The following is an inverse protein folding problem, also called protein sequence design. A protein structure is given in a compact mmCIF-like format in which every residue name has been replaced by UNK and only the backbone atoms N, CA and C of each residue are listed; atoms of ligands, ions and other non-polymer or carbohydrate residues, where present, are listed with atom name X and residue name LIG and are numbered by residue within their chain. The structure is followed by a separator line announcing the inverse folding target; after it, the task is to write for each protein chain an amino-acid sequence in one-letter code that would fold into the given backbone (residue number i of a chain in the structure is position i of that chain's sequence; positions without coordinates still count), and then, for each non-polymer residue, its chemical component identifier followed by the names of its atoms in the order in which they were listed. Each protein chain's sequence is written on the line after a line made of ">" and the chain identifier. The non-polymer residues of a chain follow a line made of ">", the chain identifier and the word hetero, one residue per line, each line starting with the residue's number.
data_IF_637394906037
#
_entry.id   IF_637394906037
#
_cell.length_a   1.000
_cell.length_b   1.000
_cell.length_c   1.000
_cell.angle_alpha   90.00
_cell.angle_beta   90.00
_cell.angle_gamma   90.00
#
_symmetry.space_group_name_H-M   'P 1'
#
loop_
_entity.id
_entity.type
_entity.pdbx_description
1 polymer ?
#
# COMPACT_ATOMS: atom_id res chain seq x y z
N UNK A 1 -81.44 -20.47 -45.73
CA UNK A 1 -81.02 -18.84 -45.39
C UNK A 1 -80.20 -18.88 -44.43
N UNK A 2 -79.40 -18.00 -44.32
CA UNK A 2 -78.24 -17.94 -43.53
C UNK A 2 -77.56 -18.74 -42.23
N UNK A 3 -76.31 -19.25 -42.25
CA UNK A 3 -75.58 -19.80 -40.72
C UNK A 3 -76.12 -18.40 -39.76
N UNK A 4 -75.04 -18.17 -38.58
CA UNK A 4 -74.20 -19.17 -38.14
C UNK A 4 -75.04 -20.18 -36.61
N UNK A 5 -73.76 -20.87 -36.02
CA UNK A 5 -72.50 -21.33 -35.69
C UNK A 5 -71.87 -21.74 -34.42
N UNK A 6 -70.46 -21.89 -34.19
CA UNK A 6 -70.15 -22.42 -32.83
C UNK A 6 -70.25 -24.19 -32.51
N UNK A 7 -69.34 -24.95 -31.48
CA UNK A 7 -68.82 -25.07 -30.74
C UNK A 7 -67.90 -25.98 -30.88
N UNK A 8 -66.66 -26.16 -29.60
CA UNK A 8 -65.31 -27.08 -29.85
C UNK A 8 -65.92 -28.08 -29.10
N UNK A 9 -65.34 -29.32 -29.37
CA UNK A 9 -64.87 -30.17 -28.22
C UNK A 9 -64.40 -31.76 -28.69
N UNK A 10 -62.57 -31.40 -27.96
CA UNK A 10 -62.08 -32.43 -27.81
C UNK A 10 -62.03 -34.16 -27.80
N UNK A 11 -60.92 -34.28 -28.39
CA UNK A 11 -60.22 -36.04 -28.53
C UNK A 11 -59.08 -35.78 -28.04
N UNK A 12 -58.94 -36.25 -26.91
CA UNK A 12 -57.21 -36.67 -26.12
C UNK A 12 -56.89 -37.86 -25.99
N UNK A 13 -55.66 -38.52 -25.71
CA UNK A 13 -54.71 -39.29 -25.23
C UNK A 13 -53.45 -39.19 -24.91
N UNK A 14 -53.09 -38.60 -23.90
CA UNK A 14 -52.43 -39.44 -22.10
C UNK A 14 -51.61 -40.35 -23.02
N UNK A 15 -50.38 -40.02 -22.38
CA UNK A 15 -49.41 -41.36 -21.20
C UNK A 15 -48.15 -40.49 -20.95
N UNK A 16 -47.79 -40.68 -19.89
CA UNK A 16 -46.60 -41.02 -18.95
C UNK A 16 -45.75 -39.68 -19.53
N UNK A 17 -45.06 -39.25 -17.87
CA UNK A 17 -44.10 -38.91 -17.74
C UNK A 17 -42.26 -39.32 -17.36
N UNK A 18 -41.96 -38.30 -18.01
CA UNK A 18 -40.67 -39.67 -17.79
C UNK A 18 -39.13 -38.27 -17.76
N UNK A 19 -38.43 -38.56 -16.66
CA UNK A 19 -37.35 -37.45 -16.14
C UNK A 19 -36.04 -37.90 -17.50
N UNK A 20 -35.49 -36.76 -18.04
CA UNK A 20 -34.19 -37.09 -18.69
C UNK A 20 -32.57 -36.92 -17.84
N UNK A 21 -32.55 -37.88 -17.65
CA UNK A 21 -31.54 -38.14 -16.81
C UNK A 21 -29.81 -39.07 -17.71
N UNK A 22 -28.90 -37.72 -18.08
CA UNK A 22 -27.90 -37.98 -18.60
C UNK A 22 -27.03 -36.67 -18.13
N UNK A 23 -25.76 -36.26 -17.82
CA UNK A 23 -24.67 -37.17 -17.65
C UNK A 23 -23.59 -36.26 -16.71
N UNK A 24 -22.64 -36.56 -15.49
CA UNK A 24 -22.19 -35.99 -14.86
C UNK A 24 -21.30 -35.17 -15.28
N UNK A 25 -21.28 -34.03 -15.73
CA UNK A 25 -20.16 -32.76 -16.26
C UNK A 25 -19.39 -32.61 -14.73
N UNK A 26 -18.47 -32.52 -14.62
CA UNK A 26 -17.09 -32.13 -13.68
C UNK A 26 -17.42 -30.80 -13.02
N UNK A 27 -17.64 -30.57 -12.10
CA UNK A 27 -18.35 -29.74 -10.61
C UNK A 27 -17.02 -28.70 -11.01
N UNK A 28 -16.71 -27.81 -12.08
CA UNK A 28 -15.65 -26.47 -11.63
C UNK A 28 -17.20 -25.69 -10.79
N UNK A 29 -16.59 -25.51 -9.26
CA UNK A 29 -17.84 -24.39 -8.89
C UNK A 29 -17.59 -22.93 -9.37
N UNK A 30 -19.20 -23.22 -9.74
CA UNK A 30 -19.37 -21.89 -10.33
C UNK A 30 -19.69 -21.23 -9.09
N UNK A 31 -19.24 -20.18 -8.99
CA UNK A 31 -19.59 -19.10 -7.54
C UNK A 31 -20.43 -18.95 -7.28
N UNK A 32 -21.31 -19.02 -5.88
CA UNK A 32 -22.12 -19.18 -5.74
C UNK A 32 -22.84 -17.31 -5.07
N UNK A 33 -22.61 -16.29 -6.34
CA UNK A 33 -22.95 -15.28 -6.12
C UNK A 33 -23.64 -14.46 -7.33
N UNK A 34 -24.47 -13.76 -7.51
CA UNK A 34 -25.29 -13.75 -8.66
C UNK A 34 -24.96 -12.50 -9.65
N UNK A 35 -25.44 -12.57 -10.70
CA UNK A 35 -24.85 -11.93 -12.07
C UNK A 35 -25.32 -10.33 -11.73
N UNK A 36 -24.69 -9.68 -12.63
CA UNK A 36 -25.10 -8.00 -12.38
C UNK A 36 -26.39 -8.08 -12.56
N UNK A 37 -26.74 -8.15 -13.44
CA UNK A 37 -28.36 -8.22 -13.95
C UNK A 37 -29.07 -8.59 -12.60
N UNK A 38 -28.90 -9.56 -11.94
CA UNK A 38 -29.69 -9.69 -10.64
C UNK A 38 -29.22 -8.92 -9.61
N UNK A 39 -28.30 -8.33 -9.55
CA UNK A 39 -27.54 -7.26 -7.94
C UNK A 39 -27.80 -6.10 -8.43
N UNK A 40 -28.03 -5.47 -8.87
CA UNK A 40 -27.67 -4.50 -9.87
C UNK A 40 -28.90 -3.06 -9.61
N UNK A 41 -29.85 -4.21 -9.42
CA UNK A 41 -31.75 -3.33 -9.76
C UNK A 41 -31.72 -2.30 -8.54
N UNK A 42 -31.01 -2.61 -7.39
CA UNK A 42 -31.31 -1.32 -6.07
C UNK A 42 -30.41 -0.46 -6.30
N UNK A 43 -29.31 -0.26 -7.07
CA UNK A 43 -28.61 0.87 -7.12
C UNK A 43 -28.66 2.23 -8.20
N UNK A 44 -28.58 2.86 -8.01
CA UNK A 44 -28.71 4.26 -8.81
C UNK A 44 -27.54 4.31 -9.31
N UNK A 45 -27.24 4.57 -11.27
CA UNK A 45 -26.47 4.75 -11.74
C UNK A 45 -25.79 6.23 -11.47
N UNK A 46 -24.13 5.91 -11.70
CA UNK A 46 -23.69 7.25 -11.54
C UNK A 46 -22.68 7.24 -12.87
N UNK A 47 -21.86 8.06 -13.05
CA UNK A 47 -20.91 8.20 -14.66
C UNK A 47 -19.51 8.51 -13.92
N UNK A 48 -19.02 7.83 -14.98
CA UNK A 48 -17.12 7.65 -14.95
C UNK A 48 -16.54 9.24 -15.51
N UNK A 49 -15.88 10.19 -14.47
CA UNK A 49 -15.35 9.19 -13.49
C UNK A 49 -16.08 9.60 -12.16
N UNK A 50 -16.00 8.45 -11.57
CA UNK A 50 -16.78 8.08 -10.09
C UNK A 50 -15.74 8.57 -9.13
N UNK A 51 -16.48 9.10 -8.04
CA UNK A 51 -15.70 9.53 -6.35
C UNK A 51 -16.43 9.09 -5.34
N UNK A 52 -15.61 9.01 -4.46
CA UNK A 52 -16.14 8.62 -3.36
C UNK A 52 -15.29 9.19 -2.11
N UNK A 53 -15.53 9.49 -0.70
CA UNK A 53 -15.22 9.85 0.42
C UNK A 53 -15.38 9.58 1.56
N UNK A 54 -15.05 9.74 2.49
CA UNK A 54 -14.94 9.45 4.46
C UNK A 54 -17.00 9.28 4.53
N UNK A 55 -17.43 10.42 4.11
CA UNK A 55 -18.27 11.08 4.29
C UNK A 55 -20.08 10.26 3.80
N UNK A 56 -19.29 10.22 2.76
CA UNK A 56 -20.41 8.65 1.88
C UNK A 56 -19.86 7.45 2.46
N UNK A 57 -19.28 6.79 3.33
CA UNK A 57 -18.94 5.55 3.94
C UNK A 57 -19.62 6.04 5.10
N UNK A 58 -19.45 7.17 5.81
CA UNK A 58 -20.01 7.31 7.52
C UNK A 58 -21.31 7.80 7.45
N UNK A 59 -22.28 8.16 6.05
CA UNK A 59 -23.41 8.55 6.13
C UNK A 59 -24.73 7.56 6.58
N UNK A 60 -25.17 7.29 7.70
CA UNK A 60 -26.13 6.43 7.79
C UNK A 60 -28.14 6.93 7.46
N UNK A 61 -27.95 7.36 6.41
CA UNK A 61 -29.13 8.14 6.28
C UNK A 61 -29.73 7.23 5.07
N UNK A 62 -28.99 6.83 3.85
CA UNK A 62 -29.70 5.27 3.35
C UNK A 62 -30.10 4.34 4.77
N UNK A 63 -31.15 3.63 4.41
CA UNK A 63 -31.52 2.36 5.04
C UNK A 63 -31.54 1.11 4.22
N UNK A 64 -31.41 1.36 2.53
CA UNK A 64 -31.28 0.50 2.17
C UNK A 64 -30.63 -0.69 2.56
N UNK A 65 -31.18 -1.85 2.58
CA UNK A 65 -30.40 -3.09 2.44
C UNK A 65 -30.00 -4.19 1.35
N UNK A 66 -29.22 -4.51 1.01
CA UNK A 66 -28.64 -5.56 0.29
C UNK A 66 -28.56 -7.42 0.55
N UNK A 67 -28.94 -7.68 -0.32
CA UNK A 67 -28.84 -9.29 0.40
C UNK A 67 -27.09 -9.95 1.17
N UNK A 68 -27.26 -10.00 1.90
CA UNK A 68 -25.94 -10.29 2.81
C UNK A 68 -25.15 -11.65 2.21
N UNK A 69 -26.59 -12.31 2.21
CA UNK A 69 -25.52 -13.95 1.39
C UNK A 69 -24.95 -13.00 0.15
N UNK A 70 -25.57 -12.99 -0.74
CA UNK A 70 -25.31 -12.64 -2.24
C UNK A 70 -23.62 -11.68 -2.10
N UNK A 71 -24.12 -10.58 -1.54
CA UNK A 71 -22.57 -9.59 -1.21
C UNK A 71 -21.08 -10.68 -0.22
N UNK A 72 -21.51 -11.51 0.50
CA UNK A 72 -20.90 -12.21 1.28
C UNK A 72 -20.28 -13.27 0.42
N UNK A 73 -20.77 -13.76 -0.25
CA UNK A 73 -20.16 -14.98 -0.78
C UNK A 73 -18.90 -14.40 -2.19
N UNK A 74 -19.33 -13.19 -2.44
CA UNK A 74 -18.79 -13.03 -3.61
C UNK A 74 -17.52 -12.02 -2.60
N UNK A 75 -17.29 -11.66 -1.17
CA UNK A 75 -16.21 -11.34 -0.82
C UNK A 75 -15.23 -12.49 0.24
N UNK A 76 -14.23 -12.41 -0.10
CA UNK A 76 -13.00 -13.32 0.63
C UNK A 76 -12.53 -13.08 1.74
N UNK A 77 -13.02 -14.54 2.57
CA UNK A 77 -13.05 -14.32 3.90
C UNK A 77 -12.06 -13.57 4.40
N UNK A 78 -10.52 -13.10 4.02
CA UNK A 78 -9.24 -12.97 4.10
C UNK A 78 -9.63 -11.00 4.05
N UNK A 79 -10.27 -10.39 3.34
CA UNK A 79 -10.74 -8.92 3.13
C UNK A 79 -12.46 -8.86 3.99
N UNK A 80 -12.97 -9.81 3.96
CA UNK A 80 -14.18 -10.07 4.98
C UNK A 80 -13.44 -9.36 6.60
N UNK A 81 -12.25 -10.32 7.11
CA UNK A 81 -11.61 -10.41 8.59
C UNK A 81 -11.14 -9.02 8.55
N UNK A 82 -9.89 -8.53 7.53
CA UNK A 82 -9.19 -7.49 7.51
C UNK A 82 -10.40 -6.15 7.43
N UNK A 83 -11.07 -6.24 6.96
CA UNK A 83 -12.21 -4.76 6.62
C UNK A 83 -13.01 -4.52 7.74
N UNK A 84 -14.02 -5.99 8.04
CA UNK A 84 -15.17 -5.99 8.94
C UNK A 84 -15.17 -6.86 10.08
N UNK A 85 -14.25 -7.40 10.79
CA UNK A 85 -13.83 -8.29 11.28
C UNK A 85 -14.79 -9.20 11.79
N UNK A 86 -14.91 -10.29 12.53
CA UNK A 86 -16.23 -11.36 12.80
C UNK A 86 -17.49 -11.08 12.71
N UNK A 87 -17.58 -10.00 12.49
CA UNK A 87 -19.29 -9.25 12.47
C UNK A 87 -20.13 -10.09 11.77
N UNK A 88 -21.58 -9.69 12.16
CA UNK A 88 -22.74 -9.28 11.11
C UNK A 88 -22.56 -8.31 10.24
N UNK A 89 -22.08 -8.70 8.52
CA UNK A 89 -22.03 -7.53 8.16
C UNK A 89 -23.31 -7.07 7.08
N UNK A 90 -23.90 -5.57 7.30
CA UNK A 90 -25.04 -4.86 6.41
C UNK A 90 -24.15 -4.28 5.05
N UNK A 91 -24.54 -4.70 4.25
CA UNK A 91 -24.43 -4.15 2.72
C UNK A 91 -25.90 -3.16 2.48
N UNK A 92 -25.39 -1.69 1.85
CA UNK A 92 -26.19 -0.68 1.77
C UNK A 92 -25.62 -0.35 0.09
N UNK A 93 -26.22 -0.10 -1.08
CA UNK A 93 -26.01 0.30 -2.35
C UNK A 93 -25.60 1.75 -2.26
N UNK A 94 -24.70 2.52 -3.17
CA UNK A 94 -23.57 3.48 -3.33
C UNK A 94 -23.96 3.55 -4.60
N UNK A 95 -23.54 2.89 -5.65
CA UNK A 95 -24.22 3.12 -7.06
C UNK A 95 -23.68 1.82 -7.63
N UNK A 96 -24.12 2.26 -9.18
CA UNK A 96 -23.62 1.08 -10.35
C UNK A 96 -23.22 1.84 -10.76
N UNK A 97 -22.25 1.66 -11.79
CA UNK A 97 -21.28 2.49 -12.65
C UNK A 97 -20.82 1.52 -14.06
N UNK A 98 -20.84 1.98 -15.10
CA UNK A 98 -21.15 1.63 -16.33
C UNK A 98 -19.24 1.66 -16.80
N UNK A 99 -18.40 0.77 -17.04
CA UNK A 99 -17.09 1.08 -17.66
C UNK A 99 -17.05 0.41 -18.89
N UNK A 100 -16.04 0.56 -19.43
CA UNK A 100 -15.68 0.11 -20.99
C UNK A 100 -15.70 -1.16 -21.04
N UNK A 101 -15.69 -1.70 -22.43
CA UNK A 101 -16.11 -2.97 -22.71
C UNK A 101 -16.34 -4.24 -22.11
N UNK A 102 -17.53 -3.95 -21.30
CA UNK A 102 -18.55 -5.07 -21.22
C UNK A 102 -18.33 -5.16 -19.49
N UNK A 103 -17.14 -4.20 -19.21
CA UNK A 103 -17.17 -4.05 -17.84
C UNK A 103 -17.62 -3.08 -16.81
N UNK A 104 -18.34 -3.91 -15.38
CA UNK A 104 -19.24 -2.43 -14.86
C UNK A 104 -18.92 -3.08 -13.20
N UNK A 105 -19.29 -2.14 -12.18
CA UNK A 105 -19.42 -1.96 -11.16
C UNK A 105 -20.36 -1.89 -10.00
N UNK A 106 -20.47 -2.21 -9.10
CA UNK A 106 -21.23 -1.65 -7.84
C UNK A 106 -20.48 -1.49 -7.10
N UNK A 107 -20.37 -0.25 -6.56
CA UNK A 107 -19.54 0.62 -5.60
C UNK A 107 -21.19 -0.08 -4.15
N UNK A 108 -20.22 -0.70 -3.15
CA UNK A 108 -21.11 -1.13 -1.65
C UNK A 108 -20.31 -0.33 -0.44
N UNK A 109 -21.04 -0.07 0.51
CA UNK A 109 -21.27 0.06 1.65
C UNK A 109 -21.36 -1.02 2.42
N UNK A 110 -20.21 -1.74 3.08
CA UNK A 110 -20.21 -2.92 4.06
C UNK A 110 -20.31 -2.01 5.30
N UNK A 111 -20.78 -2.93 6.39
CA UNK A 111 -20.51 -1.85 7.72
C UNK A 111 -21.16 -3.18 8.73
N UNK A 112 -20.00 -3.45 9.90
CA UNK A 112 -19.80 -4.29 11.03
C UNK A 112 -19.52 -3.92 12.23
N UNK A 113 -20.19 -3.39 13.06
CA UNK A 113 -20.34 -2.65 14.56
C UNK A 113 -19.71 -1.37 14.24
N UNK A 114 -18.71 -0.99 14.62
CA UNK A 114 -17.44 -0.15 14.27
C UNK A 114 -17.04 0.28 12.26
N UNK A 115 -16.79 -0.88 12.19
CA UNK A 115 -16.40 -0.73 10.80
C UNK A 115 -17.00 -0.73 9.75
N UNK A 116 -16.33 -0.04 8.84
CA UNK A 116 -17.01 0.27 7.78
C UNK A 116 -16.20 0.65 6.26
N UNK A 117 -16.73 0.56 5.52
CA UNK A 117 -16.03 0.28 3.73
C UNK A 117 -16.28 0.56 3.13
N UNK A 118 -16.38 1.28 2.01
CA UNK A 118 -16.53 0.80 0.79
C UNK A 118 -16.22 -0.30 -0.35
N UNK A 119 -17.01 -1.09 -0.57
CA UNK A 119 -16.45 -2.37 -1.87
C UNK A 119 -16.57 -2.41 -3.32
N UNK A 120 -16.07 -2.37 -4.16
CA UNK A 120 -16.09 -2.04 -5.62
C UNK A 120 -15.88 -3.90 -5.80
N UNK A 121 -17.33 -3.89 -6.22
CA UNK A 121 -17.46 -4.92 -6.81
C UNK A 121 -17.25 -5.32 -8.07
N UNK A 122 -16.59 -5.81 -9.06
CA UNK A 122 -16.01 -5.99 -10.47
C UNK A 122 -17.00 -7.06 -11.12
N UNK A 123 -17.68 -6.46 -12.39
CA UNK A 123 -18.02 -7.80 -12.98
C UNK A 123 -17.47 -7.31 -14.44
N UNK A 124 -17.50 -8.81 -15.10
CA UNK A 124 -17.00 -8.49 -16.60
C UNK A 124 -18.30 -9.81 -17.76
N UNK A 125 -18.99 -9.06 -18.32
CA UNK A 125 -19.78 -9.59 -19.60
C UNK A 125 -20.94 -10.75 -18.41
N UNK A 126 -21.38 -9.24 -17.31
CA UNK A 126 -22.60 -9.93 -16.45
C UNK A 126 -22.02 -10.55 -15.14
N UNK A 127 -20.67 -11.33 -15.23
CA UNK A 127 -20.38 -12.56 -13.93
C UNK A 127 -19.57 -11.63 -13.43
N UNK A 128 -19.25 -12.33 -11.83
CA UNK A 128 -18.55 -11.27 -10.74
C UNK A 128 -16.74 -11.55 -11.26
N UNK A 129 -15.85 -10.90 -11.03
CA UNK A 129 -14.81 -10.85 -12.12
C UNK A 129 -13.74 -10.60 -10.51
N UNK A 130 -14.24 -9.72 -9.38
CA UNK A 130 -13.53 -9.05 -8.19
C UNK A 130 -13.99 -8.66 -7.33
N UNK A 131 -13.39 -7.83 -6.68
CA UNK A 131 -13.82 -6.89 -5.38
C UNK A 131 -12.60 -6.12 -4.96
N UNK A 132 -12.66 -4.74 -4.81
CA UNK A 132 -12.17 -4.08 -4.18
C UNK A 132 -12.39 -3.31 -3.21
N UNK A 133 -11.64 -3.08 -2.09
CA UNK A 133 -11.54 -2.34 -1.09
C UNK A 133 -11.13 -0.49 -1.44
N UNK A 134 -12.55 0.00 -2.04
CA UNK A 134 -12.28 1.06 -2.57
C UNK A 134 -11.91 2.22 -2.02
N UNK A 135 -12.38 2.50 -0.83
CA UNK A 135 -12.32 3.30 0.49
C UNK A 135 -12.42 2.63 1.82
N UNK A 136 -11.74 2.88 2.52
CA UNK A 136 -11.53 1.97 4.28
C UNK A 136 -11.32 3.16 5.25
N UNK A 137 -12.22 3.80 5.73
CA UNK A 137 -11.92 5.42 6.67
C UNK A 137 -10.96 4.79 7.08
N UNK A 138 -10.40 5.38 8.10
CA UNK A 138 -9.40 5.47 9.48
C UNK A 138 -10.06 6.30 10.61
N UNK A 139 -9.25 6.05 11.39
CA UNK A 139 -10.31 6.78 12.72
C UNK A 139 -9.39 8.22 13.01
N UNK A 140 -8.45 8.75 12.55
CA UNK A 140 -7.85 9.89 12.69
C UNK A 140 -8.43 10.94 12.42
N UNK A 141 -9.00 11.76 12.50
CA UNK A 141 -10.18 13.26 12.74
C UNK A 141 -8.58 14.32 11.41
N UNK A 142 -7.40 13.96 12.32
CA UNK A 142 -6.89 15.08 10.75
C UNK A 142 -6.95 14.41 9.66
N UNK A 143 -7.22 13.27 9.17
CA UNK A 143 -7.20 12.66 7.65
C UNK A 143 -8.77 12.86 6.99
N UNK A 144 -8.65 12.59 5.88
CA UNK A 144 -9.31 12.67 4.78
C UNK A 144 -9.21 12.05 3.41
N UNK A 145 -9.68 11.26 3.76
CA UNK A 145 -9.56 9.87 2.29
C UNK A 145 -10.44 10.36 1.18
N UNK A 146 -10.04 10.00 -0.06
CA UNK A 146 -11.02 10.02 -1.38
C UNK A 146 -10.56 8.96 -2.14
N UNK A 147 -11.62 8.39 -2.66
CA UNK A 147 -11.08 7.42 -3.69
C UNK A 147 -12.28 7.23 -5.28
N UNK A 148 -11.61 7.62 -6.47
CA UNK A 148 -11.80 7.74 -7.61
C UNK A 148 -11.80 6.58 -9.05
N UNK A 149 -12.35 6.72 -9.54
CA UNK A 149 -12.33 5.67 -11.03
C UNK A 149 -12.51 6.43 -12.00
N UNK A 150 -11.62 6.51 -12.54
CA UNK A 150 -11.49 7.21 -14.02
C UNK A 150 -12.01 6.63 -15.15
N UNK A 151 -11.82 6.86 -16.08
CA UNK A 151 -12.64 6.57 -17.24
C UNK A 151 -11.54 5.01 -18.18
N UNK A 152 -10.54 4.94 -17.81
CA UNK A 152 -9.97 4.32 -18.29
C UNK A 152 -10.16 3.12 -17.37
N UNK A 153 -10.46 2.50 -16.06
CA UNK A 153 -11.20 2.19 -15.13
C UNK A 153 -9.63 1.98 -13.84
N UNK A 154 -8.92 2.74 -13.94
CA UNK A 154 -7.68 2.92 -13.03
C UNK A 154 -8.39 3.65 -11.71
N UNK A 155 -8.03 2.93 -10.58
CA UNK A 155 -8.59 3.22 -9.39
C UNK A 155 -7.38 3.95 -8.14
N UNK A 156 -8.03 5.33 -8.17
CA UNK A 156 -6.81 6.25 -7.30
C UNK A 156 -7.24 5.99 -5.92
N UNK A 157 -6.38 6.04 -4.83
CA UNK A 157 -7.30 5.97 -3.36
C UNK A 157 -6.10 6.82 -3.07
N UNK A 158 -6.74 8.10 -2.57
CA UNK A 158 -5.89 9.30 -2.10
C UNK A 158 -6.32 9.54 -0.44
N UNK A 159 -5.39 9.80 0.52
CA UNK A 159 -5.55 10.20 1.67
C UNK A 159 -4.78 11.79 1.93
N UNK A 160 -5.34 12.92 2.70
CA UNK A 160 -4.95 13.97 2.85
C UNK A 160 -5.14 14.05 4.93
N UNK A 161 -3.41 14.67 4.79
CA UNK A 161 -3.57 14.27 6.47
C UNK A 161 -3.25 16.05 6.75
N UNK A 162 -4.21 16.27 8.03
CA UNK A 162 -3.95 18.01 8.18
C UNK A 162 -2.47 17.90 9.36
N UNK A 163 -1.91 18.63 8.68
CA UNK A 163 -0.28 18.85 9.97
C UNK A 163 -0.81 20.20 10.91
N UNK A 164 -0.14 20.43 11.76
CA UNK A 164 0.20 21.65 12.59
C UNK A 164 0.67 22.72 11.65
N UNK A 165 -0.02 23.94 12.03
CA UNK A 165 0.59 25.58 11.09
C UNK A 165 -0.04 25.44 9.97
N UNK A 166 -1.68 24.87 9.55
CA UNK A 166 -2.40 24.50 8.64
C UNK A 166 -1.20 24.00 7.31
N UNK A 167 -0.22 23.02 7.45
CA UNK A 167 -0.24 22.39 6.38
C UNK A 167 -0.72 21.31 6.14
N UNK A 168 -0.30 20.51 5.21
CA UNK A 168 -1.08 19.71 4.38
C UNK A 168 -0.35 18.60 3.67
N UNK A 169 -0.14 17.15 4.45
CA UNK A 169 0.40 15.96 3.43
C UNK A 169 -0.75 15.10 2.46
N UNK A 170 0.02 14.60 1.55
CA UNK A 170 -0.76 13.72 0.87
C UNK A 170 -0.14 12.45 0.11
N UNK A 171 -0.56 11.60 0.54
CA UNK A 171 -0.57 10.00 0.04
C UNK A 171 -1.63 9.86 -1.13
N UNK A 172 -1.45 8.22 -2.04
CA UNK A 172 -1.90 8.09 -3.23
C UNK A 172 -1.63 6.95 -3.85
N UNK A 173 -2.69 6.21 -3.53
CA UNK A 173 -1.95 4.54 -4.49
C UNK A 173 -2.94 4.88 -5.64
N UNK A 174 -2.31 3.98 -6.70
CA UNK A 174 -3.10 3.96 -7.90
C UNK A 174 -2.94 2.44 -8.15
N UNK A 175 -4.55 1.90 -8.32
CA UNK A 175 -4.54 0.46 -9.07
C UNK A 175 -5.34 0.00 -9.65
N UNK A 176 -4.71 -0.96 -10.90
CA UNK A 176 -5.78 -1.21 -12.31
C UNK A 176 -5.86 -2.72 -11.87
N UNK A 177 -7.02 -3.25 -12.82
CA UNK A 177 -7.41 -4.39 -12.57
C UNK A 177 -6.43 -5.29 -13.75
N UNK A 178 -5.53 -6.55 -13.27
CA UNK A 178 -5.26 -7.44 -14.13
C UNK A 178 -6.14 -8.30 -14.03
N UNK A 179 -6.71 -8.15 -16.03
CA UNK A 179 -7.38 -9.63 -15.91
C UNK A 179 -6.50 -11.01 -16.19
N UNK A 180 -5.33 -10.82 -16.24
CA UNK A 180 -4.76 -12.66 -16.40
C UNK A 180 -4.72 -13.19 -14.90
N UNK A 181 -4.16 -11.51 -14.10
CA UNK A 181 -4.18 -12.49 -12.75
C UNK A 181 -5.41 -12.98 -11.87
N UNK A 182 -6.77 -12.09 -12.73
CA UNK A 182 -8.15 -11.70 -11.76
C UNK A 182 -8.02 -10.89 -10.88
N UNK A 183 -7.34 -10.08 -10.64
CA UNK A 183 -6.78 -8.92 -9.11
C UNK A 183 -7.08 -7.67 -9.59
N UNK A 184 -6.60 -6.65 -8.50
CA UNK A 184 -6.81 -5.57 -8.32
C UNK A 184 -4.65 -5.17 -8.15
N UNK A 185 -3.82 -4.69 -9.01
CA UNK A 185 -2.55 -4.55 -8.71
C UNK A 185 -2.37 -3.37 -8.48
N UNK A 186 -1.13 -2.67 -7.50
CA UNK A 186 -1.16 -1.73 -7.40
C UNK A 186 -0.09 -1.27 -8.61
N UNK A 187 -0.39 -0.03 -9.02
CA UNK A 187 0.72 0.09 -10.44
C UNK A 187 1.50 1.59 -10.05
N UNK A 188 1.21 2.25 -9.20
CA UNK A 188 2.20 3.63 -8.61
C UNK A 188 1.67 3.56 -6.74
N UNK A 189 2.68 4.30 -6.12
CA UNK A 189 2.22 4.77 -4.91
C UNK A 189 3.39 5.87 -4.60
N UNK A 190 2.62 7.07 -4.06
CA UNK A 190 3.01 7.93 -3.88
C UNK A 190 2.75 7.91 -1.94
N UNK A 191 3.59 7.59 -0.94
CA UNK A 191 3.00 6.95 0.34
C UNK A 191 2.53 8.73 1.13
N UNK A 192 1.50 8.49 1.97
CA UNK A 192 1.61 10.07 2.90
C UNK A 192 2.86 10.50 3.86
N UNK A 193 3.63 9.52 3.90
CA UNK A 193 5.15 9.92 4.67
C UNK A 193 5.84 8.75 4.33
N UNK A 194 7.10 9.72 4.12
CA UNK A 194 8.43 9.10 3.41
C UNK A 194 9.23 8.43 4.30
N UNK A 195 8.50 6.84 5.15
CA UNK A 195 8.92 6.22 6.39
C UNK A 195 9.59 5.09 5.86
N UNK A 196 10.77 5.15 4.53
CA UNK A 196 11.41 3.88 3.90
C UNK A 196 12.91 3.79 5.15
N UNK A 197 12.62 2.95 5.29
CA UNK A 197 14.05 3.02 6.31
C UNK A 197 15.66 2.60 5.11
N UNK A 198 16.42 3.45 5.74
CA UNK A 198 17.72 4.17 5.07
C UNK A 198 18.61 3.03 4.75
N UNK A 199 19.04 2.30 4.19
CA UNK A 199 19.83 1.06 3.91
C UNK A 199 20.84 1.84 3.86
N UNK A 200 21.83 0.98 4.88
CA UNK A 200 23.33 1.25 5.24
C UNK A 200 23.95 -0.33 3.76
N UNK A 201 24.77 0.82 2.74
CA UNK A 201 25.53 -0.35 1.84
C UNK A 201 26.64 -0.61 2.41
N UNK A 202 27.24 -0.75 3.74
CA UNK A 202 28.63 -0.93 4.00
C UNK A 202 27.84 -1.65 5.54
N UNK A 203 27.03 -1.99 5.70
CA UNK A 203 26.62 -2.90 6.75
C UNK A 203 27.25 -4.46 7.34
N UNK A 204 27.07 -5.26 5.52
CA UNK A 204 27.84 -6.24 5.91
C UNK A 204 29.38 -6.22 5.92
N UNK A 205 29.85 -4.94 5.86
CA UNK A 205 31.27 -5.22 5.20
C UNK A 205 32.48 -5.46 7.22
N UNK A 206 33.72 -5.55 7.10
CA UNK A 206 34.28 -5.46 8.23
C UNK A 206 34.22 -4.73 9.08
N UNK A 207 34.35 -5.04 10.34
CA UNK A 207 34.69 -4.06 11.79
C UNK A 207 36.08 -4.01 12.58
N UNK A 208 36.90 -4.54 11.70
CA UNK A 208 38.38 -4.77 12.62
C UNK A 208 39.08 -3.34 13.05
N UNK A 209 39.11 -2.65 11.85
CA UNK A 209 39.86 -1.45 12.12
C UNK A 209 39.46 -0.54 13.57
N UNK A 210 40.19 0.06 14.79
CA UNK A 210 39.97 0.56 15.64
C UNK A 210 38.60 1.77 15.76
N UNK A 211 39.00 2.56 13.97
CA UNK A 211 37.94 3.13 14.29
C UNK A 211 36.75 2.69 13.63
N UNK A 212 36.32 1.48 12.99
CA UNK A 212 35.49 1.11 12.07
C UNK A 212 34.43 0.67 13.05
N UNK A 213 32.84 1.06 12.59
CA UNK A 213 31.64 0.88 13.54
C UNK A 213 30.37 2.01 12.88
N UNK A 214 29.33 2.00 13.51
CA UNK A 214 28.09 2.73 13.41
C UNK A 214 28.24 3.82 14.02
N UNK A 215 28.21 5.43 13.86
CA UNK A 215 28.07 6.45 14.56
C UNK A 215 26.73 6.76 14.16
N UNK A 216 26.08 7.16 14.80
CA UNK A 216 24.45 7.19 14.89
C UNK A 216 23.78 8.24 15.89
N UNK A 217 23.24 9.07 15.63
CA UNK A 217 22.59 10.07 16.21
C UNK A 217 21.03 9.84 16.09
N UNK A 218 20.64 9.47 14.93
CA UNK A 218 19.29 8.86 14.86
C UNK A 218 19.09 7.94 13.76
N UNK A 219 17.93 6.69 13.18
CA UNK A 219 17.76 6.23 12.26
C UNK A 219 17.99 6.63 10.57
N UNK A 220 17.89 7.78 11.05
CA UNK A 220 18.01 8.73 9.61
C UNK A 220 19.18 9.85 9.62
N UNK A 221 20.22 9.76 10.57
CA UNK A 221 21.16 10.60 10.80
C UNK A 221 22.61 9.50 11.27
N UNK A 222 23.31 8.98 10.60
CA UNK A 222 24.62 8.16 11.23
C UNK A 222 25.31 8.32 9.77
N UNK A 223 26.73 7.95 10.19
CA UNK A 223 27.88 7.55 9.50
C UNK A 223 28.43 6.32 9.84
N UNK A 224 28.70 5.75 8.89
CA UNK A 224 29.28 4.04 9.12
C UNK A 224 30.82 3.91 8.33
N UNK A 225 31.11 3.70 9.22
CA UNK A 225 32.85 3.38 9.11
C UNK A 225 33.24 1.93 8.77
N UNK A 226 33.94 1.49 8.04
CA UNK A 226 34.63 0.17 7.74
C UNK A 226 35.66 0.00 7.63
N UNK A 227 36.55 -1.02 7.65
CA UNK A 227 37.73 -1.49 6.74
C UNK A 227 37.24 -1.36 5.56
N UNK A 228 38.60 -0.18 4.38
CA UNK A 228 39.23 -0.51 3.51
C UNK A 228 40.01 -1.38 3.06
N UNK A 229 40.58 -1.50 1.59
CA UNK A 229 41.45 -2.60 1.21
C UNK A 229 42.30 -2.29 1.79
N UNK A 230 42.70 -0.91 1.82
CA UNK A 230 44.38 -1.19 2.68
C UNK A 230 44.31 -0.23 3.78
N UNK A 231 45.03 -0.51 4.83
CA UNK A 231 44.99 -0.01 6.47
C UNK A 231 44.97 1.40 6.31
N UNK A 232 45.69 2.34 5.67
CA UNK A 232 45.56 3.52 5.34
C UNK A 232 44.51 4.20 5.08
N UNK A 233 43.51 3.29 4.83
CA UNK A 233 42.05 3.73 4.35
C UNK A 233 40.74 3.08 5.12
N UNK A 234 39.78 4.03 5.15
CA UNK A 234 38.32 3.29 5.59
C UNK A 234 37.66 4.04 4.99
N UNK A 235 36.25 3.04 4.67
CA UNK A 235 35.40 2.83 3.87
C UNK A 235 34.63 3.63 4.82
N UNK A 236 33.51 4.69 3.86
CA UNK A 236 32.79 5.32 4.76
C UNK A 236 31.38 5.59 4.15
N UNK A 237 30.02 5.34 4.92
CA UNK A 237 28.92 5.98 4.21
C UNK A 237 28.25 7.19 5.50
N UNK A 238 27.81 8.13 4.96
CA UNK A 238 27.52 8.99 5.88
C UNK A 238 25.08 9.51 5.28
N UNK A 239 24.66 9.02 5.81
CA UNK A 239 23.14 9.33 5.64
C UNK A 239 22.90 10.87 6.63
N UNK A 240 22.07 11.85 6.16
CA UNK A 240 21.92 12.61 7.07
C UNK A 240 20.56 13.25 6.52
N UNK A 241 19.69 13.70 7.67
CA UNK A 241 18.03 14.30 7.30
C UNK A 241 18.16 15.47 8.39
N UNK A 242 18.46 16.89 7.20
CA UNK A 242 18.30 17.92 8.50
C UNK A 242 17.50 19.16 7.97
N UNK A 243 16.47 19.66 8.96
CA UNK A 243 15.29 20.83 8.41
C UNK A 243 14.24 20.70 8.84
N UNK A 244 13.76 21.34 8.46
CA UNK A 244 11.76 21.00 8.93
C UNK A 244 11.46 20.45 7.31
N UNK A 245 10.10 20.26 7.68
CA UNK A 245 9.73 19.36 6.19
C UNK A 245 10.05 20.15 5.10
N UNK A 246 9.40 21.13 4.98
CA UNK A 246 9.73 21.65 4.13
C UNK A 246 10.68 21.86 3.37
N UNK A 247 11.88 21.95 4.16
CA UNK A 247 13.10 22.51 3.85
C UNK A 247 14.39 21.01 4.16
N UNK A 248 13.79 19.88 4.76
CA UNK A 248 14.52 18.79 4.54
C UNK A 248 15.52 18.50 3.69
N UNK A 249 16.89 19.01 4.39
CA UNK A 249 18.05 18.38 3.68
C UNK A 249 17.98 17.25 3.59
N UNK A 250 18.49 16.51 2.89
CA UNK A 250 18.99 14.90 2.42
C UNK A 250 20.03 15.08 1.84
N UNK A 251 21.32 14.17 2.45
CA UNK A 251 22.60 14.34 1.75
C UNK A 251 22.89 13.03 2.50
N UNK A 252 23.28 12.12 1.52
CA UNK A 252 24.19 11.17 1.32
C UNK A 252 25.26 10.81 0.37
N UNK A 253 26.87 10.79 1.28
CA UNK A 253 27.58 10.46 0.50
C UNK A 253 28.17 9.02 1.14
N UNK A 254 29.11 8.33 -0.03
CA UNK A 254 30.05 7.06 0.27
C UNK A 254 31.15 6.98 -0.45
N UNK A 255 32.31 6.14 -0.01
CA UNK A 255 33.53 7.02 -0.27
C UNK A 255 34.42 5.80 0.38
N UNK A 256 36.24 6.31 0.33
CA UNK A 256 37.13 5.92 1.00
C UNK A 256 38.06 7.16 1.20
N UNK A 257 38.09 7.40 2.33
CA UNK A 257 39.10 8.31 3.16
C UNK A 257 39.98 7.84 3.28
N UNK A 258 41.33 8.64 3.10
CA UNK A 258 42.69 8.39 3.16
C UNK A 258 42.65 9.00 4.92
N UNK A 259 43.86 8.01 5.68
CA UNK A 259 44.17 8.06 6.52
C UNK A 259 44.94 9.29 6.97
N UNK A 260 45.24 10.78 7.20
CA UNK A 260 46.00 11.51 7.24
C UNK A 260 47.15 11.62 8.57
N UNK A 261 46.01 10.99 9.61
CA UNK A 261 46.63 10.77 11.01
C UNK A 261 45.94 9.80 11.57
N UNK A 262 46.42 9.13 13.08
CA UNK A 262 45.63 8.38 13.48
C UNK A 262 44.15 8.50 14.03
N UNK A 263 43.28 9.47 13.71
CA UNK A 263 42.37 10.12 13.83
C UNK A 263 41.58 11.13 12.92
N UNK A 264 42.31 10.99 11.97
CA UNK A 264 41.80 12.40 10.98
C UNK A 264 41.67 10.87 9.62
N UNK A 265 40.44 11.06 8.92
CA UNK A 265 40.73 10.74 7.83
C UNK A 265 39.65 11.68 6.34
N UNK A 266 40.38 11.72 5.20
CA UNK A 266 40.29 12.90 4.46
C UNK A 266 39.50 12.04 2.93
N UNK A 267 38.40 12.14 2.90
CA UNK A 267 38.10 11.76 1.21
C UNK A 267 38.28 12.95 0.25
N UNK A 268 38.49 12.36 -1.07
CA UNK A 268 38.96 13.50 -2.23
C UNK A 268 38.93 12.35 -3.30
N UNK A 269 38.02 12.63 -3.77
CA UNK A 269 37.81 12.19 -5.15
C UNK A 269 38.55 12.91 -6.44
N UNK A 270 38.82 12.13 -7.61
CA UNK A 270 39.63 13.04 -8.33
C UNK A 270 38.39 13.38 -9.73
N UNK A 271 38.49 14.81 -9.82
CA UNK A 271 37.26 15.01 -10.30
C UNK A 271 35.74 15.37 -9.75
N UNK A 272 36.12 15.48 -8.61
CA UNK A 272 34.97 15.83 -7.49
C UNK A 272 35.10 17.25 -6.62
N UNK A 273 34.84 18.14 -6.95
CA UNK A 273 35.45 19.49 -5.71
C UNK A 273 34.99 19.39 -4.32
N UNK A 274 33.88 17.85 -3.85
CA UNK A 274 33.70 17.75 -2.31
C UNK A 274 35.21 16.79 -1.92
N UNK A 275 35.37 17.46 -0.66
CA UNK A 275 36.46 17.59 0.28
C UNK A 275 35.66 16.97 1.61
N UNK A 276 35.70 16.12 2.40
CA UNK A 276 35.14 15.74 3.42
C UNK A 276 36.01 15.40 4.68
N UNK A 277 35.87 15.82 5.69
CA UNK A 277 37.19 15.86 6.71
C UNK A 277 36.00 14.79 7.64
N UNK A 278 36.97 13.56 7.95
CA UNK A 278 36.58 12.77 9.43
C UNK A 278 37.41 12.71 10.42
N UNK A 279 37.17 13.38 11.56
CA UNK A 279 37.98 13.86 12.80
C UNK A 279 37.29 12.77 13.68
N UNK A 280 38.31 11.95 14.31
CA UNK A 280 37.33 10.77 14.88
C UNK A 280 38.23 11.52 17.11
N UNK A 281 36.99 11.55 17.91
CA UNK A 281 37.57 12.05 19.19
C UNK A 281 36.67 11.45 20.38
N UNK A 282 37.24 10.35 20.76
CA UNK A 282 37.14 9.82 21.98
C UNK A 282 35.88 8.43 21.31
N UNK A 283 34.64 8.09 21.71
CA UNK A 283 33.52 7.78 21.05
C UNK A 283 32.58 8.26 19.98
N UNK A 284 33.47 9.71 19.01
CA UNK A 284 32.45 10.30 18.39
C UNK A 284 33.03 10.49 16.68
N UNK A 285 32.68 10.36 15.63
CA UNK A 285 33.22 11.26 14.89
C UNK A 285 32.26 12.28 14.24
N UNK A 286 33.52 13.45 14.05
CA UNK A 286 33.10 14.36 13.67
C UNK A 286 33.41 14.73 11.94
N UNK A 287 32.16 15.12 11.13
CA UNK A 287 32.20 15.27 9.45
C UNK A 287 32.31 16.94 9.28
N UNK A 288 33.13 17.20 8.58
CA UNK A 288 33.33 18.55 8.01
C UNK A 288 33.36 18.69 6.44
N UNK A 289 32.79 19.71 6.11
CA UNK A 289 33.35 19.89 4.64
C UNK A 289 33.90 21.01 4.46
N UNK A 290 35.09 20.36 3.70
CA UNK A 290 36.45 21.42 3.75
C UNK A 290 36.22 22.22 2.23
N UNK A 291 35.97 21.23 1.29
CA UNK A 291 35.46 21.61 -0.27
C UNK A 291 34.28 21.70 -0.91
N UNK A 292 33.56 21.96 -1.49
CA UNK A 292 32.53 22.00 -1.79
C UNK A 292 31.48 20.93 -2.58
N UNK A 293 30.73 20.14 -1.15
CA UNK A 293 30.05 18.69 -1.62
C UNK A 293 28.81 19.06 -2.13
N UNK A 294 28.74 20.25 -2.64
CA UNK A 294 27.43 21.04 -2.95
C UNK A 294 26.14 20.24 -4.08
N UNK A 295 27.21 18.95 -4.93
CA UNK A 295 26.80 18.45 -5.46
C UNK A 295 26.41 17.10 -5.21
N UNK A 296 26.46 16.77 -3.40
CA UNK A 296 25.78 15.67 -3.51
C UNK A 296 24.87 15.62 -1.96
N UNK A 297 24.38 16.99 -1.92
CA UNK A 297 23.68 17.41 -1.13
C UNK A 297 22.53 18.54 -1.96
N UNK A 298 21.68 18.90 -0.66
CA UNK A 298 21.01 20.54 -1.68
C UNK A 298 21.94 21.97 -1.49
N UNK A 299 22.21 22.36 -2.30
CA UNK A 299 22.23 23.98 -1.79
C UNK A 299 22.60 24.70 -0.67
N UNK A 300 21.72 24.18 0.14
CA UNK A 300 21.97 24.93 1.52
C UNK A 300 22.20 24.30 2.34
N UNK A 301 22.90 22.90 2.44
CA UNK A 301 22.70 22.28 3.78
C UNK A 301 24.46 21.35 3.74
N UNK A 302 25.10 21.37 4.99
CA UNK A 302 26.55 21.13 4.90
C UNK A 302 26.71 20.03 5.50
N UNK A 303 27.74 18.88 4.96
CA UNK A 303 28.40 17.73 5.72
C UNK A 303 28.60 18.04 6.85
N UNK A 304 28.21 18.63 7.96
CA UNK A 304 28.55 18.86 9.41
C UNK A 304 28.17 18.56 10.15
N UNK A 305 28.07 17.81 11.67
CA UNK A 305 28.03 17.31 12.44
C UNK A 305 28.89 15.71 13.28
N UNK A 306 28.61 15.89 14.61
CA UNK A 306 29.34 15.38 15.38
C UNK A 306 27.95 13.67 15.32
N UNK A 307 28.65 12.47 15.75
CA UNK A 307 28.37 11.59 15.81
C UNK A 307 28.92 10.49 16.79
N UNK A 308 27.77 9.87 17.73
CA UNK A 308 28.41 8.79 18.60
C UNK A 308 28.34 7.93 18.20
N UNK A 309 29.52 7.04 18.60
CA UNK A 309 29.21 5.22 18.43
C UNK A 309 28.57 4.75 18.95
N UNK A 310 27.49 3.98 18.09
CA UNK A 310 26.31 2.88 18.53
C UNK A 310 27.75 2.29 19.51
N UNK A 311 27.36 1.56 20.80
CA UNK A 311 27.16 0.66 21.60
C UNK A 311 27.27 -0.97 20.89
N UNK A 312 28.09 -1.41 21.04
CA UNK A 312 27.49 -2.91 20.29
C UNK A 312 26.98 -3.51 20.69
N UNK A 313 25.73 -3.83 20.48
CA UNK A 313 24.75 -4.99 20.89
C UNK A 313 25.48 -6.51 21.59
N UNK A 314 25.21 -6.87 22.75
CA UNK A 314 25.85 -8.05 22.84
C UNK A 314 24.96 -9.21 21.84
N UNK A 315 25.54 -10.22 21.27
CA UNK A 315 24.67 -11.16 20.56
C UNK A 315 23.67 -11.83 21.78
N UNK A 316 22.23 -11.94 21.66
CA UNK A 316 21.56 -12.27 22.77
C UNK A 316 21.84 -13.93 22.46
N UNK A 317 22.56 -14.08 23.53
CA UNK A 317 22.48 -15.91 24.19
C UNK A 317 21.33 -16.77 24.02
N UNK A 318 21.10 -17.57 23.20
CA UNK A 318 20.08 -18.39 23.47
C UNK A 318 20.06 -19.47 24.24
N UNK A 319 18.87 -19.11 24.96
CA UNK A 319 19.28 -19.94 26.81
C UNK A 319 18.62 -21.46 26.22
N UNK A 320 19.54 -22.63 25.98
CA UNK A 320 19.87 -23.74 25.86
C UNK A 320 18.45 -24.08 27.63
N UNK A 321 17.36 -24.47 26.67
CA UNK A 321 16.03 -25.09 27.45
C UNK A 321 16.61 -26.40 27.88
N UNK A 322 16.74 -26.43 29.11
CA UNK A 322 17.16 -27.60 30.14
C UNK A 322 16.61 -28.41 29.96
N UNK A 323 16.54 -29.83 29.64
CA UNK A 323 15.29 -30.88 29.62
C UNK A 323 15.53 -31.23 30.85
N UNK A 324 14.14 -31.31 31.36
CA UNK A 324 13.68 -32.10 32.59
C UNK A 324 13.95 -33.77 32.54
N UNK A 325 14.42 -34.32 33.44
CA UNK A 325 14.41 -35.68 33.32
C UNK A 325 13.56 -36.26 34.83
#
# INVERSE_FOLDING_TARGET
>A
MRLPGCVLLWLGFVACSGDPKKEPGAKGAEPAGGSFAALSAPFSAAPLPYSLNDSSVWNTKDTAALSAAEFSSLLPDSLRTQLLGGGKVRFTPLARIEGAQEVRYLSVRASSGSHRAALLYRFEKGNPAGVFPLLVPDADPATAQVSTIDRAGAITRGITKKLPKEQTAEGKEVFMYNTEGKNFTLIGADPLEDNQDVLNPLDTFARTHPLAGDYVKNARNFVSIRDARNPSELNFFVHFETGEEDNTCVGELKGTALLTSSKTAVYRQGGDPCVLELTFQGNNVTLREMEGCGSRRGVQCVFEGSFPRKKPVSPKTTAKKKSKK
#
